data_IF_864028861243
#
_entry.id   IF_864028861243
#
_cell.length_a   1.000
_cell.length_b   1.000
_cell.length_c   1.000
_cell.angle_alpha   90.00
_cell.angle_beta   90.00
_cell.angle_gamma   90.00
#
_symmetry.space_group_name_H-M   'P 1'
#
loop_
_entity.id
_entity.type
_entity.pdbx_description
1 polymer ?
#
# COMPACT_ATOMS: atom_id res chain seq x y z
N UNK A 1 18.52 -6.33 -3.08
CA UNK A 1 19.52 -6.31 -1.97
C UNK A 1 18.27 -7.06 -0.72
N UNK A 2 16.93 -6.32 -0.63
CA UNK A 2 15.89 -7.49 0.15
C UNK A 2 15.71 -8.97 0.22
N UNK A 3 15.90 -9.74 -1.19
CA UNK A 3 16.13 -10.68 -1.21
C UNK A 3 17.26 -11.44 -0.93
N UNK A 4 18.35 -10.80 -0.92
CA UNK A 4 19.45 -11.73 -0.64
C UNK A 4 19.66 -11.19 1.15
N UNK A 5 19.13 -10.45 1.83
CA UNK A 5 19.04 -10.43 3.04
C UNK A 5 17.72 -11.11 4.00
N UNK A 6 16.63 -11.60 2.82
CA UNK A 6 16.06 -12.90 3.44
C UNK A 6 16.35 -13.90 3.38
N UNK A 7 17.13 -14.28 2.27
CA UNK A 7 18.06 -15.37 1.70
C UNK A 7 18.98 -15.63 3.09
N UNK A 8 19.56 -14.36 3.76
CA UNK A 8 20.37 -15.05 5.06
C UNK A 8 20.03 -15.07 6.31
N UNK A 9 19.47 -14.40 6.40
CA UNK A 9 18.23 -13.99 8.11
C UNK A 9 17.59 -15.20 8.02
N UNK A 10 16.81 -15.61 7.15
CA UNK A 10 15.57 -16.54 7.59
C UNK A 10 15.62 -18.24 6.54
N UNK A 11 16.77 -18.33 6.75
CA UNK A 11 16.97 -19.72 5.87
C UNK A 11 16.03 -20.94 5.99
N UNK A 12 15.80 -20.63 7.58
CA UNK A 12 14.78 -22.12 8.06
C UNK A 12 13.24 -22.22 7.44
N UNK A 13 12.83 -20.79 7.52
CA UNK A 13 11.63 -20.14 7.28
C UNK A 13 11.34 -20.92 5.74
N UNK A 14 12.41 -20.60 4.85
CA UNK A 14 12.43 -20.68 3.43
C UNK A 14 12.41 -22.38 3.18
N UNK A 15 13.04 -22.56 3.82
CA UNK A 15 13.52 -24.15 3.70
C UNK A 15 12.37 -25.15 4.19
N UNK A 16 11.08 -24.82 4.65
CA UNK A 16 9.85 -25.47 5.04
C UNK A 16 8.97 -25.73 3.77
N UNK A 17 9.37 -24.57 3.32
CA UNK A 17 8.16 -24.68 1.44
C UNK A 17 8.48 -25.82 0.74
N UNK A 18 7.88 -26.60 0.38
CA UNK A 18 7.49 -27.81 -0.01
C UNK A 18 8.51 -27.62 -1.19
N UNK A 19 8.41 -26.68 -2.11
CA UNK A 19 8.78 -26.65 -3.47
C UNK A 19 9.71 -25.55 -4.21
N UNK A 20 10.36 -25.07 -4.60
CA UNK A 20 10.72 -23.83 -5.16
C UNK A 20 9.93 -22.75 -5.24
N UNK A 21 8.65 -23.08 -5.91
CA UNK A 21 7.47 -22.52 -6.46
C UNK A 21 7.19 -21.33 -4.84
N UNK A 22 6.47 -22.08 -3.79
CA UNK A 22 6.32 -22.07 -2.52
C UNK A 22 7.97 -21.31 -1.64
N UNK A 23 8.53 -21.36 -2.10
CA UNK A 23 9.87 -20.36 -1.90
C UNK A 23 9.93 -19.52 -2.26
N UNK A 24 9.64 -19.18 -3.23
CA UNK A 24 9.69 -18.03 -3.88
C UNK A 24 8.45 -16.73 -3.27
N UNK A 25 7.59 -17.85 -3.18
CA UNK A 25 6.21 -17.29 -2.29
C UNK A 25 6.72 -16.36 -1.01
N UNK A 26 7.05 -17.12 -0.08
CA UNK A 26 7.73 -17.16 1.21
C UNK A 26 9.03 -15.66 1.05
N UNK A 27 9.92 -16.26 0.39
CA UNK A 27 10.88 -15.15 0.06
C UNK A 27 10.26 -13.70 0.02
N UNK A 28 9.54 -13.96 -1.20
CA UNK A 28 8.74 -12.57 -1.53
C UNK A 28 7.86 -11.69 -0.21
N UNK A 29 6.98 -12.68 0.50
CA UNK A 29 6.43 -12.35 1.81
C UNK A 29 7.35 -12.06 2.46
N UNK A 30 8.29 -12.32 2.74
CA UNK A 30 9.44 -11.75 3.97
C UNK A 30 10.11 -10.63 3.41
N UNK A 31 10.13 -10.23 2.08
CA UNK A 31 11.01 -8.84 1.68
C UNK A 31 10.03 -7.91 1.80
N UNK A 32 8.79 -8.37 1.51
CA UNK A 32 7.77 -7.29 2.10
C UNK A 32 7.48 -6.94 3.66
N UNK A 33 7.17 -7.76 4.17
CA UNK A 33 7.43 -7.68 5.56
C UNK A 33 8.78 -7.07 6.12
N UNK A 34 9.92 -7.48 5.50
CA UNK A 34 11.07 -6.60 6.39
C UNK A 34 11.00 -5.25 5.48
N UNK A 35 10.45 -5.22 4.25
CA UNK A 35 10.37 -3.82 3.86
C UNK A 35 9.27 -2.93 4.71
N UNK A 36 8.12 -3.30 5.59
CA UNK A 36 7.55 -2.88 5.97
C UNK A 36 7.90 -2.47 7.27
N UNK A 37 8.94 -3.35 8.01
CA UNK A 37 9.64 -3.48 9.73
C UNK A 37 10.38 -1.85 9.01
N UNK A 38 11.40 -1.83 8.75
CA UNK A 38 11.85 -0.88 7.93
C UNK A 38 11.82 0.53 7.70
N UNK A 39 10.01 0.35 6.71
CA UNK A 39 9.47 1.30 7.12
C UNK A 39 9.17 2.26 8.55
N UNK A 40 8.39 1.53 9.04
CA UNK A 40 7.70 1.49 10.50
C UNK A 40 8.99 2.29 11.63
N UNK A 41 9.97 1.34 11.70
CA UNK A 41 11.38 1.86 12.58
C UNK A 41 11.74 3.26 12.47
N UNK A 42 12.18 3.43 10.98
CA UNK A 42 12.33 4.75 10.53
C UNK A 42 11.26 6.20 10.95
N UNK A 43 9.91 5.63 10.56
CA UNK A 43 8.20 6.39 11.11
C UNK A 43 8.81 6.48 12.58
N UNK A 44 8.92 5.44 13.21
CA UNK A 44 9.24 5.68 15.18
C UNK A 44 10.48 6.52 15.35
N UNK A 45 11.45 6.37 14.63
CA UNK A 45 12.60 7.47 14.73
C UNK A 45 12.24 8.71 15.02
N UNK A 46 11.49 8.98 13.27
CA UNK A 46 11.10 10.64 13.27
C UNK A 46 9.95 10.86 14.44
N UNK A 47 9.19 9.93 14.68
CA UNK A 47 8.46 10.55 15.82
C UNK A 47 9.00 10.58 17.22
N UNK A 48 10.01 9.95 17.64
CA UNK A 48 11.12 10.20 19.00
C UNK A 48 11.71 11.39 18.66
N UNK A 49 12.49 11.79 17.64
CA UNK A 49 13.45 12.78 17.20
C UNK A 49 12.94 13.99 17.31
N UNK A 50 11.32 13.96 17.09
CA UNK A 50 10.77 15.32 16.76
C UNK A 50 9.61 15.22 18.38
N UNK A 51 10.00 14.61 19.17
CA UNK A 51 8.93 14.75 20.63
C UNK A 51 7.82 14.37 20.49
N UNK A 52 7.45 13.59 18.62
CA UNK A 52 6.02 12.95 18.65
C UNK A 52 5.74 11.85 18.94
N UNK A 53 6.11 10.92 19.73
CA UNK A 53 6.55 9.28 19.29
C UNK A 53 4.86 8.79 20.07
N UNK A 54 4.20 9.40 20.87
CA UNK A 54 3.79 8.84 20.93
C UNK A 54 2.11 8.75 20.13
N UNK A 55 1.60 10.14 19.29
CA UNK A 55 1.29 10.27 18.12
C UNK A 55 1.53 9.32 16.75
N UNK A 56 2.80 9.50 16.86
CA UNK A 56 3.34 8.29 16.13
C UNK A 56 2.90 6.42 16.03
N UNK A 57 3.30 6.15 17.08
CA UNK A 57 2.26 5.02 17.57
C UNK A 57 0.95 5.26 17.20
N UNK A 58 0.19 5.80 17.89
CA UNK A 58 -1.61 6.04 17.12
C UNK A 58 -1.55 6.75 15.88
N UNK A 59 -0.58 7.29 15.17
CA UNK A 59 -0.87 7.27 13.65
C UNK A 59 -0.20 6.09 12.44
N UNK A 60 0.42 5.11 13.58
CA UNK A 60 0.98 4.02 12.85
C UNK A 60 -0.08 2.74 12.81
N UNK A 61 -0.56 2.87 13.87
CA UNK A 61 -1.79 1.45 14.63
C UNK A 61 -2.96 1.76 13.46
N UNK A 62 -3.32 3.40 13.27
CA UNK A 62 -4.28 3.54 12.49
C UNK A 62 -4.36 3.47 11.20
N UNK A 63 -2.78 3.77 10.76
CA UNK A 63 -2.40 3.85 9.10
C UNK A 63 -2.42 2.12 9.25
N UNK A 64 -1.87 1.11 10.02
CA UNK A 64 -1.00 -0.12 9.41
C UNK A 64 -2.75 -0.77 9.43
N UNK A 65 -3.51 -0.52 10.35
CA UNK A 65 -4.50 -1.43 10.13
C UNK A 65 -5.95 -1.24 8.96
N UNK A 66 -6.10 -0.17 8.59
CA UNK A 66 -6.94 -0.04 7.68
C UNK A 66 -5.95 -0.65 6.50
N UNK A 67 -4.70 -0.56 6.48
CA UNK A 67 -3.99 -0.56 5.15
C UNK A 67 -3.92 -1.95 4.75
N UNK A 68 -3.56 -2.96 5.68
CA UNK A 68 -3.13 -4.17 5.35
C UNK A 68 -4.73 -4.73 4.92
N UNK A 69 -6.19 -4.43 5.50
CA UNK A 69 -7.27 -4.72 4.90
C UNK A 69 -7.66 -4.11 3.54
N UNK A 70 -7.30 -3.08 2.89
CA UNK A 70 -7.84 -1.85 2.13
C UNK A 70 -7.11 -1.96 1.05
N UNK A 71 -5.51 -2.58 0.87
CA UNK A 71 -3.98 -2.44 0.45
C UNK A 71 -4.30 -0.78 -0.35
N UNK A 72 -4.03 -0.65 -1.57
CA UNK A 72 -3.27 0.62 -2.14
C UNK A 72 -2.31 0.67 -2.46
N UNK A 73 -1.47 2.04 -3.10
CA UNK A 73 -0.16 2.15 -3.84
C UNK A 73 0.82 1.53 -3.32
N UNK A 74 1.44 0.41 -4.42
CA UNK A 74 3.15 -0.06 -3.98
C UNK A 74 4.07 0.35 -4.85
N UNK A 75 5.26 1.03 -4.43
CA UNK A 75 5.71 1.88 -5.53
C UNK A 75 6.22 0.23 -6.17
N UNK A 76 7.05 0.97 -7.45
CA UNK A 76 7.82 -0.90 -8.34
C UNK A 76 9.48 -0.69 -7.43
N UNK A 77 9.48 -0.21 -6.55
CA UNK A 77 10.80 -0.60 -5.89
C UNK A 77 10.35 -0.14 -4.14
N UNK A 78 11.38 -1.11 -3.76
CA UNK A 78 11.20 -0.78 -2.14
C UNK A 78 11.97 -0.03 -1.81
N UNK A 79 12.83 0.41 -2.48
CA UNK A 79 13.84 2.08 -1.90
C UNK A 79 12.29 3.34 -1.83
N UNK A 80 11.94 2.94 -3.38
CA UNK A 80 11.16 4.05 -3.37
C UNK A 80 9.75 4.14 -2.55
N UNK A 81 9.29 2.93 -2.44
CA UNK A 81 8.43 2.91 -0.95
C UNK A 81 8.61 3.31 0.07
N UNK A 82 9.46 3.09 0.40
CA UNK A 82 10.50 3.65 1.73
C UNK A 82 10.60 4.89 1.44
N UNK A 83 11.00 6.09 0.70
CA UNK A 83 11.09 7.12 0.35
C UNK A 83 10.06 8.05 0.37
N UNK A 84 8.77 7.41 -0.41
CA UNK A 84 7.07 8.03 -0.45
C UNK A 84 7.09 7.94 0.88
N UNK A 85 6.74 6.81 1.76
CA UNK A 85 6.53 6.58 3.24
C UNK A 85 7.54 7.59 3.98
N UNK A 86 8.53 7.61 3.94
CA UNK A 86 9.28 8.85 4.94
C UNK A 86 9.22 10.18 4.69
N UNK A 87 9.23 10.41 3.18
CA UNK A 87 9.11 12.05 3.28
C UNK A 87 7.48 12.60 3.06
N UNK A 88 6.40 11.13 3.06
CA UNK A 88 4.91 11.45 3.87
C UNK A 88 4.62 12.05 5.30
N UNK A 89 5.92 11.49 5.81
CA UNK A 89 5.30 11.28 7.29
C UNK A 89 5.96 12.19 7.90
N UNK A 90 7.25 12.32 7.50
CA UNK A 90 8.09 13.57 7.82
C UNK A 90 7.39 15.30 7.42
N UNK A 91 6.98 15.06 6.35
CA UNK A 91 5.77 16.28 5.69
C UNK A 91 4.20 16.45 6.82
N UNK A 92 3.71 15.48 7.24
CA UNK A 92 3.08 15.24 8.55
C UNK A 92 3.24 15.80 9.44
N UNK A 93 4.65 15.35 10.11
CA UNK A 93 5.57 15.70 11.78
C UNK A 93 5.77 17.64 10.84
N UNK A 94 5.98 17.99 10.10
CA UNK A 94 6.78 19.18 9.75
C UNK A 94 5.51 20.33 9.64
N UNK A 95 4.12 19.50 9.70
CA UNK A 95 3.39 20.44 9.48
C UNK A 95 2.63 20.58 10.80
N UNK A 96 2.64 19.59 11.34
CA UNK A 96 1.48 19.41 12.56
C UNK A 96 1.92 20.45 14.05
N UNK A 97 3.26 21.30 14.05
CA UNK A 97 2.92 22.04 14.98
C UNK A 97 2.10 23.88 14.49
N UNK A 98 1.95 23.54 12.92
CA UNK A 98 0.95 24.82 12.75
C UNK A 98 -0.36 24.20 12.72
N UNK A 99 -0.74 23.30 12.51
CA UNK A 99 -2.09 22.40 12.79
C UNK A 99 -2.79 23.09 14.05
N UNK A 100 -3.50 23.84 14.26
CA UNK A 100 -4.29 24.38 15.52
C UNK A 100 -5.76 24.29 14.98
N UNK A 101 -6.45 24.41 16.28
CA UNK A 101 -7.77 23.87 16.21
C UNK A 101 -8.68 24.65 15.13
N UNK A 102 -8.01 25.95 14.91
CA UNK A 102 -8.59 26.70 14.27
C UNK A 102 -8.77 25.80 12.75
N UNK A 103 -8.41 24.99 12.49
CA UNK A 103 -7.85 24.33 11.14
C UNK A 103 -8.74 23.18 11.31
N UNK A 104 -9.03 22.91 12.56
CA UNK A 104 -9.74 21.70 12.72
C UNK A 104 -11.14 21.10 11.82
N UNK A 105 -11.71 22.31 11.27
CA UNK A 105 -12.69 22.05 10.47
C UNK A 105 -12.30 21.20 9.15
N UNK A 106 -11.07 21.87 8.64
CA UNK A 106 -10.12 21.43 7.56
C UNK A 106 -10.44 20.02 7.72
N UNK A 107 -9.17 19.80 8.89
CA UNK A 107 -8.94 18.74 8.92
C UNK A 107 -10.15 17.24 8.71
N UNK A 108 -11.32 17.45 9.18
CA UNK A 108 -12.25 16.85 8.95
C UNK A 108 -13.02 16.53 8.01
N UNK A 109 -12.84 17.86 7.24
CA UNK A 109 -13.68 17.81 5.66
C UNK A 109 -12.82 16.32 4.95
N UNK A 110 -11.41 16.51 4.93
CA UNK A 110 -10.33 16.04 4.05
C UNK A 110 -10.26 14.57 4.86
N UNK A 111 -10.47 14.48 6.01
CA UNK A 111 -10.79 13.17 6.67
C UNK A 111 -12.26 12.16 6.88
N UNK A 112 -13.36 13.14 6.05
CA UNK A 112 -14.49 12.73 5.96
C UNK A 112 -14.60 12.28 4.21
N UNK A 113 -13.63 13.44 3.56
CA UNK A 113 -13.23 12.81 2.23
C UNK A 113 -12.50 11.42 1.76
N UNK A 114 -11.49 11.37 2.41
CA UNK A 114 -10.35 10.12 2.74
C UNK A 114 -11.81 8.83 3.05
N UNK A 115 -12.31 9.32 3.85
CA UNK A 115 -13.01 7.76 4.55
C UNK A 115 -14.44 7.53 3.66
N UNK A 116 -14.99 8.51 2.92
CA UNK A 116 -15.89 8.15 1.39
C UNK A 116 -14.77 7.06 0.65
N UNK A 117 -13.51 7.83 0.24
CA UNK A 117 -12.66 7.27 -0.81
C UNK A 117 -12.02 5.70 -0.36
N UNK A 118 -12.12 5.93 0.80
CA UNK A 118 -12.37 4.30 1.21
C UNK A 118 -12.97 3.46 1.12
N UNK A 119 -14.17 3.77 1.55
CA UNK A 119 -15.39 2.85 1.03
C UNK A 119 -15.81 2.34 0.13
N UNK A 120 -15.25 3.56 -1.08
CA UNK A 120 -15.49 3.38 -2.66
C UNK A 120 -14.54 2.53 -3.10
N UNK A 121 -13.37 2.90 -3.04
CA UNK A 121 -12.22 2.04 -3.56
C UNK A 121 -11.97 0.72 -2.88
N UNK A 122 -11.34 0.45 -1.58
CA UNK A 122 -10.97 -0.19 -1.21
C UNK A 122 -12.29 -2.20 -1.48
N UNK A 123 -11.58 -3.06 -0.96
CA UNK A 123 -9.80 -3.12 -1.66
C UNK A 123 -9.46 -2.77 -2.77
N UNK A 124 -8.44 -2.41 -2.79
CA UNK A 124 -7.43 -1.80 -4.22
C UNK A 124 -6.57 -3.05 -4.07
N UNK A 125 -7.24 -3.70 -5.45
CA UNK A 125 -6.67 -5.25 -5.64
C UNK A 125 -5.46 -4.37 -6.89
N UNK A 126 -3.96 -5.27 -6.39
CA UNK A 126 -3.51 -4.88 -7.44
C UNK A 126 -3.66 -6.20 -8.20
N UNK A 127 -3.83 -5.82 -9.73
CA UNK A 127 -4.10 -7.04 -11.08
C UNK A 127 -2.86 -8.05 -10.88
N UNK A 128 -1.84 -8.39 -10.23
CA UNK A 128 -1.27 -9.57 -9.80
C UNK A 128 -1.69 -10.97 -9.53
N UNK A 129 -2.69 -10.70 -9.01
CA UNK A 129 -4.06 -11.73 -8.74
C UNK A 129 -5.90 -11.66 -8.92
N UNK A 130 -6.16 -12.91 -9.59
CA UNK A 130 -7.28 -12.40 -9.52
C UNK A 130 -8.45 -13.19 -8.23
N UNK A 131 -9.27 -12.43 -7.51
CA UNK A 131 -10.16 -12.41 -6.54
C UNK A 131 -11.12 -12.78 -6.81
N UNK A 132 -12.25 -13.78 -6.03
CA UNK A 132 -12.87 -14.70 -6.13
C UNK A 132 -14.01 -13.16 -5.70
N UNK A 133 -15.54 -13.00 -6.16
CA UNK A 133 -15.99 -12.29 -5.55
C UNK A 133 -16.70 -12.04 -4.74
N UNK A 134 -16.36 -13.29 -3.62
CA UNK A 134 -16.83 -13.71 -2.08
C UNK A 134 -15.44 -13.37 -1.33
N UNK A 135 -13.89 -13.53 -1.48
CA UNK A 135 -13.06 -13.21 -1.29
C UNK A 135 -13.46 -11.68 -1.25
N UNK A 136 -13.20 -10.47 -2.36
CA UNK A 136 -13.79 -9.48 -2.24
C UNK A 136 -14.53 -8.52 -1.53
N UNK A 137 -16.39 -9.24 -1.37
CA UNK A 137 -17.35 -9.09 -0.34
C UNK A 137 -16.61 -9.31 0.85
N UNK A 138 -15.71 -10.54 1.53
CA UNK A 138 -15.36 -10.51 2.70
C UNK A 138 -14.63 -9.46 3.06
N UNK A 139 -13.42 -9.00 2.15
CA UNK A 139 -12.46 -8.04 2.11
C UNK A 139 -13.01 -6.63 2.47
N UNK A 140 -14.42 -6.11 1.63
CA UNK A 140 -15.01 -4.78 1.77
C UNK A 140 -15.48 -5.04 3.57
N UNK A 141 -15.73 -5.95 3.57
CA UNK A 141 -16.78 -5.91 5.05
C UNK A 141 -16.34 -5.83 6.32
N UNK A 142 -14.67 -6.66 6.02
CA UNK A 142 -13.79 -5.80 6.87
C UNK A 142 -12.79 -4.75 6.79
N UNK A 143 -12.67 -4.28 5.91
CA UNK A 143 -12.49 -2.94 5.95
C UNK A 143 -13.40 -1.56 6.57
N UNK A 144 -14.96 -1.87 6.02
CA UNK A 144 -15.62 -1.25 6.51
C UNK A 144 -16.07 -0.80 8.33
N UNK A 145 -15.82 -2.71 8.83
CA UNK A 145 -15.59 -2.84 10.47
C UNK A 145 -14.39 -1.79 11.01
N UNK A 146 -13.25 -1.99 10.06
CA UNK A 146 -12.08 -1.35 10.56
C UNK A 146 -12.19 0.34 10.73
N UNK A 147 -12.78 0.72 9.35
CA UNK A 147 -13.22 1.82 9.25
C UNK A 147 -13.83 2.93 10.18
N UNK A 148 -14.88 1.97 10.92
CA UNK A 148 -16.11 2.11 11.90
C UNK A 148 -14.97 2.25 13.10
N UNK A 149 -14.36 1.40 13.33
CA UNK A 149 -13.53 1.24 14.76
C UNK A 149 -12.57 2.41 14.38
N UNK A 150 -12.14 2.88 13.51
CA UNK A 150 -11.10 3.73 13.52
C UNK A 150 -11.99 5.48 13.86
N UNK A 151 -13.07 5.31 13.47
CA UNK A 151 -13.85 6.75 13.25
C UNK A 151 -14.20 7.42 14.53
N UNK A 152 -14.82 5.97 15.69
CA UNK A 152 -14.87 5.93 17.47
C UNK A 152 -13.47 6.13 18.20
N UNK A 153 -12.78 5.68 17.34
CA UNK A 153 -11.33 5.73 18.08
C UNK A 153 -10.62 7.18 18.04
N UNK A 154 -10.82 7.92 16.94
CA UNK A 154 -10.62 9.13 16.19
C UNK A 154 -11.38 9.99 17.06
N UNK A 155 -13.15 9.79 17.25
CA UNK A 155 -14.11 10.84 17.94
C UNK A 155 -13.37 10.45 19.83
N UNK A 156 -12.95 9.43 20.19
CA UNK A 156 -12.59 9.49 21.68
C UNK A 156 -11.46 9.87 21.74
N UNK A 157 -10.28 10.09 21.09
CA UNK A 157 -9.33 10.75 20.94
C UNK A 157 -9.46 12.01 21.28
N UNK A 158 -10.47 12.65 20.69
CA UNK A 158 -10.77 14.17 20.13
C UNK A 158 -11.13 14.67 21.30
N UNK A 159 -11.71 14.02 22.48
CA UNK A 159 -12.43 14.22 23.56
C UNK A 159 -11.09 14.35 24.72
N UNK A 160 -10.01 13.22 24.21
CA UNK A 160 -9.35 13.35 25.22
C UNK A 160 -7.72 13.85 24.95
N UNK A 161 -7.50 14.31 24.01
CA UNK A 161 -6.39 14.63 23.96
C UNK A 161 -5.85 15.57 21.96
N UNK A 162 -6.58 16.77 21.95
CA UNK A 162 -6.45 17.31 20.37
C UNK A 162 -4.65 16.68 19.56
N UNK A 163 -4.06 17.01 20.58
CA UNK A 163 -2.87 16.72 19.23
C UNK A 163 -2.52 15.40 19.48
N UNK A 164 -2.80 14.74 20.01
CA UNK A 164 -3.17 12.99 19.21
C UNK A 164 -4.27 12.46 18.43
N UNK A 165 -5.33 13.23 18.93
CA UNK A 165 -6.45 12.90 18.29
C UNK A 165 -5.67 13.40 16.12
N UNK A 166 -5.01 14.43 16.29
CA UNK A 166 -4.77 14.70 15.46
C UNK A 166 -3.93 13.52 13.99
N UNK A 167 -2.83 12.90 15.20
CA UNK A 167 -2.92 11.83 14.13
C UNK A 167 -3.05 10.76 13.93
N UNK A 168 -4.47 10.47 14.43
CA UNK A 168 -5.67 9.54 13.58
C UNK A 168 -5.98 9.83 12.46
N UNK A 169 -6.24 11.35 12.48
CA UNK A 169 -6.52 11.67 11.58
C UNK A 169 -6.11 12.20 9.95
N UNK A 170 -4.50 12.54 10.38
CA UNK A 170 -3.26 12.02 9.52
C UNK A 170 -3.46 10.92 8.70
N UNK A 171 -3.37 9.52 9.83
CA UNK A 171 -3.62 8.44 9.01
C UNK A 171 -4.93 8.01 8.05
N UNK A 172 -5.90 9.03 8.56
CA UNK A 172 -7.07 8.30 7.41
C UNK A 172 -7.06 9.16 6.33
N UNK A 173 -6.55 10.47 6.49
CA UNK A 173 -6.09 11.22 5.14
C UNK A 173 -5.44 10.44 4.23
N UNK A 174 -3.76 9.78 4.70
CA UNK A 174 -2.90 9.53 4.11
C UNK A 174 -2.93 7.97 3.21
N UNK A 175 -4.49 7.58 3.64
CA UNK A 175 -4.77 6.02 3.40
C UNK A 175 -5.90 6.64 1.98
N UNK A 176 -6.44 7.43 2.31
CA UNK A 176 -7.23 8.12 1.27
C UNK A 176 -6.14 8.28 -0.16
N UNK A 177 -5.26 9.11 0.25
CA UNK A 177 -4.26 9.64 -0.87
C UNK A 177 -3.64 8.33 -1.85
N UNK A 178 -3.45 7.20 -0.43
CA UNK A 178 -2.60 6.31 -0.80
C UNK A 178 -3.42 5.32 -2.00
N UNK A 179 -4.34 5.14 -1.54
CA UNK A 179 -5.95 4.36 -2.59
C UNK A 179 -5.94 4.68 -3.71
N UNK A 180 -6.03 6.13 -3.64
CA UNK A 180 -6.49 7.08 -4.85
C UNK A 180 -4.45 6.65 -5.88
N UNK A 181 -4.04 6.92 -5.33
CA UNK A 181 -2.58 6.81 -6.06
C UNK A 181 -2.28 5.63 -6.17
N UNK A 182 -2.94 4.34 -5.63
CA UNK A 182 -3.40 2.89 -5.97
C UNK A 182 -3.93 2.59 -7.18
N UNK A 183 -4.95 3.37 -7.08
CA UNK A 183 -6.38 3.17 -8.31
C UNK A 183 -5.55 4.04 -9.18
N UNK A 184 -5.09 4.57 -9.41
CA UNK A 184 -4.58 5.76 -11.09
C UNK A 184 -3.63 4.28 -11.28
N UNK A 185 -2.22 3.99 -10.80
CA UNK A 185 -1.57 2.65 -10.97
C UNK A 185 -1.75 1.75 -11.33
N UNK A 186 -2.73 0.81 -10.81
CA UNK A 186 -3.29 0.07 -11.62
C UNK A 186 -4.21 -0.01 -12.23
N UNK A 187 -5.20 1.40 -12.14
CA UNK A 187 -5.70 1.31 -14.07
C UNK A 187 -5.09 1.87 -15.04
N UNK A 188 -3.54 2.42 -15.26
CA UNK A 188 -2.75 2.52 -16.05
C UNK A 188 -2.21 1.17 -16.07
N UNK A 189 -1.64 0.66 -15.14
CA UNK A 189 -1.08 -1.11 -15.88
C UNK A 189 -2.39 -1.85 -16.83
N UNK A 190 -3.61 -1.66 -16.23
CA UNK A 190 -4.60 -2.59 -16.82
C UNK A 190 -4.54 -1.97 -18.58
N UNK A 191 -4.63 -0.40 -18.59
CA UNK A 191 -4.81 0.07 -20.15
C UNK A 191 -3.76 -0.38 -20.71
N UNK A 192 -2.17 -0.05 -20.50
CA UNK A 192 -1.13 -0.71 -20.81
C UNK A 192 -0.93 -2.37 -21.32
N UNK A 193 -1.21 -3.46 -20.74
CA UNK A 193 -1.74 -4.26 -20.98
C UNK A 193 -2.42 -4.44 -22.27
N UNK A 194 -3.64 -4.00 -21.61
CA UNK A 194 -4.51 -4.21 -22.91
C UNK A 194 -4.31 -3.24 -24.30
N UNK A 195 -3.02 -2.19 -24.19
CA UNK A 195 -2.18 -1.89 -25.45
C UNK A 195 -1.51 -2.88 -26.29
N UNK A 196 -0.92 -3.26 -25.23
CA UNK A 196 0.05 -4.56 -26.11
C UNK A 196 -0.52 -5.57 -26.37
N UNK A 197 -1.59 -6.38 -25.75
CA UNK A 197 -2.57 -7.24 -26.05
C UNK A 197 -2.65 -6.86 -27.71
N UNK A 198 -3.56 -5.62 -27.92
CA UNK A 198 -4.10 -4.66 -28.99
C UNK A 198 -2.95 -4.85 -30.07
N UNK A 199 -1.60 -3.97 -29.54
CA UNK A 199 -0.48 -4.07 -30.18
C UNK A 199 -0.12 -5.22 -30.79
N UNK A 200 -0.01 -6.21 -30.32
CA UNK A 200 0.53 -7.77 -30.74
C UNK A 200 -0.38 -8.23 -31.67
N UNK A 201 -1.94 -8.26 -31.43
CA UNK A 201 -3.02 -8.92 -32.24
C UNK A 201 -2.72 -7.45 -33.93
N UNK A 202 -2.33 -6.21 -33.55
CA UNK A 202 -1.80 -5.49 -34.68
C UNK A 202 -0.63 -5.58 -35.27
N UNK A 203 0.65 -6.07 -34.38
CA UNK A 203 1.67 -6.43 -35.23
C UNK A 203 1.65 -7.78 -35.41
N UNK A 204 0.79 -8.82 -35.24
CA UNK A 204 0.80 -9.99 -35.77
C UNK A 204 -0.08 -9.53 -37.19
N UNK A 205 -0.48 -8.35 -37.28
CA UNK A 205 -1.01 -7.98 -38.48
C UNK A 205 0.20 -7.12 -39.32
N UNK A 206 0.59 -6.59 -38.96
CA UNK A 206 1.99 -6.17 -39.42
C UNK A 206 2.57 -6.61 -39.62
N UNK A 207 3.17 -7.59 -39.65
CA UNK A 207 3.75 -8.68 -39.86
C UNK A 207 3.42 -9.10 -41.11
N UNK A 208 1.94 -9.60 -41.27
CA UNK A 208 2.01 -9.83 -42.16
C UNK A 208 1.88 -8.75 -43.77
N UNK A 209 2.16 -7.26 -43.20
CA UNK A 209 2.60 -6.56 -43.90
C UNK A 209 3.79 -5.51 -43.82
N UNK A 210 4.62 -6.08 -43.08
CA UNK A 210 6.30 -5.71 -43.25
C UNK A 210 6.84 -4.60 -42.40
N UNK A 211 6.54 -4.23 -41.49
CA UNK A 211 6.87 -3.67 -40.83
C UNK A 211 7.13 -3.39 -39.03
N UNK A 212 8.53 -2.92 -38.77
CA UNK A 212 8.89 -2.80 -37.45
C UNK A 212 9.83 -2.02 -36.67
N UNK A 213 9.31 -1.21 -35.62
CA UNK A 213 9.84 -0.44 -34.67
C UNK A 213 10.25 -1.22 -33.75
N UNK A 214 11.63 -1.04 -32.72
CA UNK A 214 12.31 -1.48 -31.52
C UNK A 214 11.87 -0.43 -30.47
N UNK A 215 11.54 -0.65 -29.31
CA UNK A 215 11.51 -0.34 -28.28
C UNK A 215 11.80 -1.58 -26.97
N UNK A 216 12.61 -0.70 -26.07
CA UNK A 216 13.07 -1.17 -24.64
C UNK A 216 12.43 -1.47 -23.46
N UNK A 217 12.11 -2.66 -22.83
CA UNK A 217 11.55 -2.51 -21.44
C UNK A 217 12.47 -2.31 -19.98
N UNK A 218 11.78 -1.99 -19.13
CA UNK A 218 11.99 -2.06 -17.75
C UNK A 218 11.34 -2.92 -17.02
N UNK A 219 12.23 -3.88 -16.13
CA UNK A 219 11.91 -5.01 -15.27
C UNK A 219 11.54 -4.50 -13.94
N UNK A 220 10.16 -4.87 -13.29
CA UNK A 220 9.53 -4.95 -11.95
C UNK A 220 9.94 -6.33 -11.71
N UNK A 221 10.16 -6.31 -10.52
CA UNK A 221 10.69 -7.72 -10.04
C UNK A 221 9.00 -8.48 -9.84
N UNK A 222 9.07 -9.57 -10.79
CA UNK A 222 7.71 -10.23 -10.94
C UNK A 222 7.77 -11.19 -9.48
N UNK A 223 5.33 -10.78 -9.49
CA UNK A 223 5.23 -11.91 -8.27
C UNK A 223 5.40 -13.50 -8.82
N UNK A 224 6.17 -14.45 -8.05
CA UNK A 224 6.53 -16.15 -8.39
C UNK A 224 5.14 -16.03 -9.47
N UNK A 225 5.47 -17.08 -10.18
CA UNK A 225 4.29 -17.70 -11.05
C UNK A 225 3.52 -18.45 -10.28
N UNK A 226 4.21 -19.21 -9.14
CA UNK A 226 3.87 -20.13 -8.48
C UNK A 226 2.27 -19.40 -7.42
N UNK A 227 3.00 -18.13 -6.81
CA UNK A 227 1.89 -17.39 -6.35
C UNK A 227 0.64 -17.02 -7.17
N UNK A 228 0.81 -16.68 -8.22
CA UNK A 228 -0.09 -16.27 -8.90
C UNK A 228 -1.12 -17.87 -9.19
N UNK A 229 -0.52 -19.04 -9.34
CA UNK A 229 -1.17 -19.98 -9.24
C UNK A 229 -2.44 -20.76 -8.21
N UNK A 230 -1.32 -20.33 -7.33
CA UNK A 230 -2.23 -20.44 -5.80
C UNK A 230 -3.38 -19.72 -5.38
N UNK A 231 -3.12 -18.15 -6.33
CA UNK A 231 -3.96 -17.21 -5.83
C UNK A 231 -5.25 -17.79 -6.96
N UNK A 232 -5.18 -18.33 -8.43
CA UNK A 232 -6.66 -18.44 -8.87
C UNK A 232 -7.14 -19.77 -9.21
N UNK A 233 -6.81 -20.87 -8.20
CA UNK A 233 -7.61 -21.62 -7.70
C UNK A 233 -8.74 -21.48 -6.48
#
# INVERSE_FOLDING_TARGET
MYKLIVKKVFPGVINQAENEEEKEVVIYGLEVMLSSMVNLAAMLLIGYVSNNLIGTVIYLICFCTIRIMAGGYHANTYLACFLCSIISYSFIIGINPYITEKYNMILIILAAISYIITLGLAPILNGKRTFSTEEIQKAKKKVRFILTTELFVTIGLYQINYKLYKFAIFAIITEGVIEIMGKIKYSDINKKDLLKKMMKISMGAALLSGWLPSFATFHEPEMPQALKDKLEK
#
